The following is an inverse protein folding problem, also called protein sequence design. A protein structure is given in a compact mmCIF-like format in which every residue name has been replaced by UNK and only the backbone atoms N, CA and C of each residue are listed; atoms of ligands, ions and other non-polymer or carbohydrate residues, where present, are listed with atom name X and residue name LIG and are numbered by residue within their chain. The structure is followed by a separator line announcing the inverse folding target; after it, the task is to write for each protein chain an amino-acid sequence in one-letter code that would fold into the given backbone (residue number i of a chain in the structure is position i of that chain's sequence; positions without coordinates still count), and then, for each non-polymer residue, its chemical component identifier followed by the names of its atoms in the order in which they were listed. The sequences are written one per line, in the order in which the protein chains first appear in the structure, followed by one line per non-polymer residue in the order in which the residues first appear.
data_IF_037105878222
#
_entry.id   IF_037105878222
#
_cell.length_a   1.000
_cell.length_b   1.000
_cell.length_c   1.000
_cell.angle_alpha   90.00
_cell.angle_beta   90.00
_cell.angle_gamma   90.00
#
_symmetry.space_group_name_H-M   'P 1'
#
loop_
_entity.id
_entity.type
_entity.pdbx_description
1 polymer ?
#
# COMPACT_ATOMS: atom_id res chain seq x y z
N UNK A 1 23.10 15.78 -1.68
CA UNK A 1 22.71 14.88 -2.85
C UNK A 1 24.43 14.07 -3.72
N UNK A 2 25.02 14.22 -3.38
CA UNK A 2 26.29 13.77 -3.93
C UNK A 2 26.55 13.05 -2.41
N UNK A 3 26.86 13.06 -1.57
CA UNK A 3 26.66 12.18 -0.39
C UNK A 3 26.07 11.16 -0.16
N UNK A 4 24.59 11.13 -0.43
CA UNK A 4 23.78 10.08 -0.95
C UNK A 4 24.18 9.15 -1.36
N UNK A 5 24.77 9.67 -2.62
CA UNK A 5 24.96 8.67 -3.92
C UNK A 5 26.25 7.83 -3.12
N UNK A 6 27.54 9.10 -2.66
CA UNK A 6 28.52 7.99 -2.48
C UNK A 6 28.42 7.14 -0.81
N UNK A 7 27.37 7.36 -0.66
CA UNK A 7 26.64 5.94 0.54
C UNK A 7 26.08 5.21 0.48
N UNK A 8 25.61 5.33 -0.74
CA UNK A 8 24.19 3.88 -1.70
C UNK A 8 25.72 3.69 -2.54
N UNK A 9 26.91 4.02 -2.88
CA UNK A 9 27.53 3.04 -3.48
C UNK A 9 28.44 2.23 -2.85
N UNK A 10 28.96 2.80 -1.75
CA UNK A 10 29.40 2.56 -0.87
C UNK A 10 28.80 1.03 -0.26
N UNK A 11 27.59 1.17 0.24
CA UNK A 11 26.81 -0.11 0.62
C UNK A 11 26.85 -0.99 -0.40
N UNK A 12 26.52 -0.60 -1.70
CA UNK A 12 26.45 -1.48 -2.80
C UNK A 12 27.46 -2.53 -3.02
N UNK A 13 28.99 -2.03 -2.80
CA UNK A 13 30.33 -2.69 -3.00
C UNK A 13 29.82 -3.18 -1.52
N UNK A 14 29.48 -2.92 -0.46
CA UNK A 14 30.01 -3.82 1.00
C UNK A 14 29.23 -5.16 1.02
N UNK A 15 27.50 -4.86 0.57
CA UNK A 15 26.71 -5.86 0.35
C UNK A 15 27.27 -7.18 -1.27
N UNK A 16 27.95 -6.51 -1.91
CA UNK A 16 28.19 -7.59 -2.86
C UNK A 16 29.92 -7.93 -2.33
N UNK A 17 30.80 -7.25 -1.48
CA UNK A 17 31.92 -7.67 -0.78
C UNK A 17 31.54 -8.90 0.52
N UNK A 18 30.45 -8.76 1.24
CA UNK A 18 30.00 -9.68 1.83
C UNK A 18 29.06 -11.03 1.43
N UNK A 19 28.03 -10.62 0.43
CA UNK A 19 27.87 -11.66 -0.16
C UNK A 19 28.90 -12.79 -0.71
N UNK A 20 30.05 -12.21 -1.67
CA UNK A 20 30.62 -12.90 -2.47
C UNK A 20 31.81 -13.48 -0.95
N UNK A 21 31.27 -13.18 0.11
CA UNK A 21 32.43 -13.88 0.82
C UNK A 21 32.10 -15.31 1.88
N UNK A 22 33.30 -15.99 2.11
CA UNK A 22 32.49 -17.54 2.64
C UNK A 22 30.93 -17.57 3.64
N UNK A 23 31.50 -16.36 4.51
CA UNK A 23 30.74 -15.76 5.75
C UNK A 23 29.37 -15.20 5.32
N UNK A 24 29.06 -14.90 3.91
CA UNK A 24 28.06 -14.47 3.38
C UNK A 24 27.10 -15.63 2.35
N UNK A 25 28.10 -16.33 1.93
CA UNK A 25 27.47 -18.30 1.39
C UNK A 25 27.21 -18.41 2.31
N UNK A 26 27.71 -18.56 3.89
CA UNK A 26 27.11 -19.72 4.71
C UNK A 26 26.02 -19.35 4.92
N UNK A 27 25.93 -17.87 5.22
CA UNK A 27 24.50 -17.01 5.94
C UNK A 27 23.51 -17.06 4.68
N UNK A 28 23.38 -17.03 3.52
CA UNK A 28 23.10 -17.21 2.34
C UNK A 28 22.13 -18.79 2.28
N UNK A 29 22.98 -19.79 2.48
CA UNK A 29 23.04 -21.39 2.50
C UNK A 29 21.74 -21.52 3.89
N UNK A 30 22.45 -20.67 4.43
CA UNK A 30 21.48 -20.91 6.12
C UNK A 30 19.53 -19.76 6.64
N UNK A 31 19.59 -18.71 5.42
CA UNK A 31 18.54 -17.56 5.60
C UNK A 31 18.53 -17.56 3.71
N UNK A 32 18.08 -18.11 2.77
CA UNK A 32 17.55 -17.63 1.07
C UNK A 32 17.72 -16.92 0.65
N UNK A 33 16.65 -15.83 1.75
CA UNK A 33 15.60 -14.84 1.52
C UNK A 33 14.38 -15.13 1.69
N UNK A 34 13.63 -16.45 1.53
CA UNK A 34 12.55 -17.03 1.68
C UNK A 34 11.85 -17.19 3.08
N UNK A 35 10.67 -17.16 3.32
CA UNK A 35 10.29 -17.95 4.50
C UNK A 35 9.36 -18.67 4.26
N UNK A 36 9.60 -20.07 4.59
CA UNK A 36 8.48 -20.96 4.46
C UNK A 36 7.57 -20.79 5.02
N UNK A 37 6.52 -21.32 4.37
CA UNK A 37 5.07 -20.88 4.42
C UNK A 37 4.43 -22.17 5.59
N UNK A 38 3.77 -22.19 5.94
CA UNK A 38 3.11 -23.59 6.40
C UNK A 38 2.34 -24.19 5.55
N UNK A 39 2.46 -25.84 5.51
CA UNK A 39 2.23 -26.79 4.49
C UNK A 39 1.27 -26.60 3.78
N UNK A 40 -0.12 -25.96 5.03
CA UNK A 40 -1.34 -26.04 4.30
C UNK A 40 -1.42 -24.53 3.53
N UNK A 41 -0.49 -23.68 3.22
CA UNK A 41 -1.02 -22.47 2.74
C UNK A 41 -1.21 -22.81 1.43
N UNK A 42 -2.06 -21.67 0.97
CA UNK A 42 -3.06 -21.77 -0.34
C UNK A 42 -1.68 -21.28 -1.35
N UNK A 43 -1.56 -21.50 -2.68
CA UNK A 43 -0.70 -21.45 -3.52
C UNK A 43 -1.54 -20.36 -4.80
N UNK A 44 -0.85 -19.86 -5.14
CA UNK A 44 -1.36 -18.65 -6.51
C UNK A 44 -2.39 -17.01 -5.52
N UNK A 45 -2.47 -16.93 -6.54
CA UNK A 45 -3.10 -15.36 -6.11
C UNK A 45 -4.48 -15.81 -6.37
N UNK A 46 -5.76 -15.83 -5.57
CA UNK A 46 -7.23 -15.87 -5.98
C UNK A 46 -7.34 -14.50 -6.94
N UNK A 47 -8.61 -14.36 -7.50
CA UNK A 47 -8.64 -13.20 -8.09
C UNK A 47 -9.47 -11.84 -7.84
N UNK A 48 -10.05 -12.30 -6.05
CA UNK A 48 -9.95 -11.43 -4.98
C UNK A 48 -8.92 -10.46 -4.82
N UNK A 49 -7.89 -10.84 -4.87
CA UNK A 49 -6.91 -10.38 -4.34
C UNK A 49 -6.21 -9.51 -5.56
N UNK A 50 -6.16 -9.40 -6.48
CA UNK A 50 -6.33 -8.60 -7.86
C UNK A 50 -7.48 -7.56 -7.75
N UNK A 51 -8.92 -7.80 -7.37
CA UNK A 51 -9.76 -6.71 -7.69
C UNK A 51 -9.20 -5.76 -6.30
N UNK A 52 -9.05 -6.27 -5.09
CA UNK A 52 -8.82 -5.42 -3.71
C UNK A 52 -7.48 -4.53 -4.32
N UNK A 53 -6.72 -5.51 -5.00
CA UNK A 53 -5.27 -4.75 -4.71
C UNK A 53 -4.82 -3.16 -6.19
N UNK A 54 -6.18 -3.38 -6.54
CA UNK A 54 -6.36 -2.15 -7.65
C UNK A 54 -7.65 -1.11 -7.23
N UNK A 55 -8.72 -1.41 -6.20
CA UNK A 55 -9.12 -1.25 -5.64
C UNK A 55 -8.64 0.43 -4.34
N UNK A 56 -7.07 -1.05 -3.97
CA UNK A 56 -6.45 -0.30 -2.85
C UNK A 56 -5.53 0.92 -3.25
N UNK A 57 -4.89 0.50 -5.18
CA UNK A 57 -4.34 1.71 -5.32
C UNK A 57 -4.94 2.66 -6.11
N UNK A 58 -6.14 2.17 -6.66
CA UNK A 58 -7.36 3.56 -7.17
C UNK A 58 -7.37 4.73 -5.51
N UNK A 59 -8.08 3.97 -4.43
CA UNK A 59 -8.03 4.86 -3.42
C UNK A 59 -6.98 5.67 -3.02
N UNK A 60 -5.88 4.83 -2.47
CA UNK A 60 -4.72 5.47 -2.24
C UNK A 60 -4.31 6.86 -2.51
N UNK A 61 -4.32 6.58 -4.45
CA UNK A 61 -4.10 7.94 -5.16
C UNK A 61 -4.95 8.90 -5.32
N UNK A 62 -5.98 8.65 -4.87
CA UNK A 62 -7.02 9.83 -4.77
C UNK A 62 -7.00 10.18 -3.21
N UNK A 63 -7.06 9.39 -2.38
CA UNK A 63 -6.44 9.33 -0.99
C UNK A 63 -5.35 10.65 -0.43
N UNK A 64 -3.88 10.07 -0.82
CA UNK A 64 -3.34 11.23 -1.20
C UNK A 64 -3.46 12.37 -1.90
N UNK A 65 -4.16 12.59 -2.60
CA UNK A 65 -4.15 13.63 -3.67
C UNK A 65 -5.07 14.36 -2.41
N UNK A 66 -6.02 14.22 -1.58
CA UNK A 66 -7.17 15.12 -1.27
C UNK A 66 -6.56 15.21 -0.02
N UNK A 67 -5.57 14.25 0.51
CA UNK A 67 -5.20 14.59 1.92
C UNK A 67 -4.29 15.57 2.00
N UNK A 68 -3.13 15.83 0.38
CA UNK A 68 -2.34 16.92 0.53
C UNK A 68 -3.18 17.73 -0.20
N UNK A 69 -4.29 18.07 -0.69
CA UNK A 69 -4.96 19.43 -0.80
C UNK A 69 -5.60 19.59 0.35
N UNK A 70 -6.28 19.02 1.73
CA UNK A 70 -6.80 19.42 2.78
C UNK A 70 -5.64 19.70 3.54
N UNK A 71 -3.88 20.00 3.57
CA UNK A 71 -3.17 20.06 4.04
C UNK A 71 -2.59 20.99 3.60
N UNK A 72 -2.94 21.92 2.33
CA UNK A 72 -2.08 22.92 1.98
C UNK A 72 -3.23 23.79 0.95
N UNK A 73 -4.56 23.84 1.11
CA UNK A 73 -5.28 24.27 0.61
C UNK A 73 -5.74 25.23 1.61
N UNK A 74 -5.56 26.73 1.52
CA UNK A 74 -5.93 28.30 2.47
C UNK A 74 -7.06 28.14 2.09
N UNK A 75 -8.00 28.26 1.05
CA UNK A 75 -9.44 28.30 0.89
C UNK A 75 -9.68 27.67 -0.38
N UNK A 76 -10.59 26.84 0.27
CA UNK A 76 -11.67 25.77 -0.33
C UNK A 76 -12.72 26.47 -1.74
N UNK A 77 -12.45 25.70 -2.82
CA UNK A 77 -13.22 26.12 -4.07
C UNK A 77 -14.78 26.13 -3.56
N UNK A 78 -15.28 24.85 -3.01
CA UNK A 78 -16.91 24.54 -2.63
C UNK A 78 -16.99 23.76 -1.28
N UNK A 79 -17.45 24.32 -0.70
CA UNK A 79 -17.89 23.53 0.65
C UNK A 79 -19.16 22.15 0.56
N UNK A 80 -19.11 21.65 1.59
CA UNK A 80 -20.44 20.79 1.55
C UNK A 80 -20.89 20.96 3.12
N UNK A 81 -22.37 21.04 3.12
CA UNK A 81 -22.95 19.97 4.44
C UNK A 81 -24.29 19.23 4.52
N UNK A 82 -24.09 18.56 5.44
CA UNK A 82 -25.08 17.41 5.59
C UNK A 82 -26.68 17.97 5.44
N UNK A 83 -27.28 17.15 5.39
CA UNK A 83 -29.23 17.68 4.86
C UNK A 83 -29.41 17.83 6.28
N UNK A 84 -29.09 16.87 7.11
CA UNK A 84 -29.95 16.40 8.64
C UNK A 84 -29.28 17.75 9.77
N UNK A 85 -28.32 18.83 8.98
CA UNK A 85 -27.49 19.69 10.04
C UNK A 85 -26.54 19.22 10.32
N UNK A 86 -25.46 20.01 10.29
CA UNK A 86 -23.88 19.34 10.99
C UNK A 86 -22.95 20.55 10.67
N UNK A 87 -21.71 20.16 10.92
CA UNK A 87 -20.80 21.00 10.52
C UNK A 87 -20.19 21.12 9.25
N UNK A 88 -20.30 22.59 8.52
CA UNK A 88 -19.37 22.84 6.92
C UNK A 88 -18.59 22.86 7.22
N UNK A 89 -18.04 21.45 6.40
CA UNK A 89 -16.64 21.23 5.18
C UNK A 89 -16.29 21.82 4.31
N UNK A 90 -14.88 21.59 3.83
CA UNK A 90 -14.60 22.04 2.75
C UNK A 90 -15.12 20.39 1.49
N UNK A 91 -15.34 20.63 0.04
CA UNK A 91 -15.78 19.70 -0.29
C UNK A 91 -14.81 18.93 -0.32
N UNK A 92 -13.70 19.53 -0.70
CA UNK A 92 -11.95 18.52 -0.64
C UNK A 92 -11.96 17.54 1.00
N UNK A 93 -12.30 18.08 1.64
CA UNK A 93 -12.24 17.12 3.16
C UNK A 93 -13.77 16.21 2.87
N UNK A 94 -14.97 16.96 2.45
CA UNK A 94 -15.77 15.37 2.64
C UNK A 94 -15.67 14.15 1.32
N UNK A 95 -14.31 14.40 0.40
CA UNK A 95 -14.18 13.99 -0.68
C UNK A 95 -13.07 12.97 -0.31
N UNK A 96 -11.95 13.30 0.70
CA UNK A 96 -11.80 12.41 0.86
C UNK A 96 -11.81 11.39 2.47
N UNK A 97 -12.89 12.08 3.06
CA UNK A 97 -13.76 11.23 4.14
C UNK A 97 -14.57 9.81 3.27
N UNK A 98 -14.86 10.17 2.08
CA UNK A 98 -15.79 9.65 1.54
C UNK A 98 -14.76 8.83 0.89
N UNK A 99 -13.62 8.67 0.39
CA UNK A 99 -12.49 7.70 0.09
C UNK A 99 -12.15 7.25 1.02
N UNK A 100 -11.67 7.28 2.13
CA UNK A 100 -11.48 6.57 3.44
C UNK A 100 -12.26 5.54 3.66
N UNK A 101 -13.69 5.75 3.74
CA UNK A 101 -14.77 5.05 4.21
C UNK A 101 -14.66 4.04 3.08
N UNK A 102 -14.90 4.60 1.98
CA UNK A 102 -14.99 3.13 0.75
C UNK A 102 -13.29 2.48 0.58
N UNK A 103 -12.04 3.12 1.11
CA UNK A 103 -11.02 1.79 1.10
C UNK A 103 -11.13 1.33 2.41
N UNK A 104 -11.58 1.64 3.53
CA UNK A 104 -11.63 1.53 5.30
C UNK A 104 -12.31 -0.33 4.49
N UNK A 105 -13.42 -0.14 4.06
CA UNK A 105 -14.73 -1.24 3.23
C UNK A 105 -14.02 -2.01 2.73
N UNK A 106 -13.03 -1.51 2.16
CA UNK A 106 -12.34 -2.63 0.83
C UNK A 106 -11.29 -3.45 1.46
N UNK A 107 -10.51 -2.63 3.06
CA UNK A 107 -9.57 -3.32 3.83
C UNK A 107 -10.52 -4.23 4.50
N UNK A 108 -11.63 -4.32 5.01
CA UNK A 108 -11.94 -4.81 6.01
C UNK A 108 -12.45 -6.37 5.37
N UNK A 109 -13.02 -5.92 3.71
CA UNK A 109 -13.48 -7.01 3.04
C UNK A 109 -11.75 -7.89 3.01
N UNK A 110 -11.08 -7.15 2.89
CA UNK A 110 -9.75 -7.58 2.13
C UNK A 110 -9.00 -8.42 3.45
N UNK A 111 -9.20 -8.19 4.46
CA UNK A 111 -9.03 -8.90 5.94
C UNK A 111 -9.69 -10.29 5.77
N UNK A 112 -11.02 -10.17 6.10
CA UNK A 112 -12.18 -11.00 6.13
C UNK A 112 -11.25 -12.44 5.30
N UNK A 113 -11.42 -11.88 3.69
CA UNK A 113 -11.10 -13.07 2.78
C UNK A 113 -10.06 -13.75 3.03
N UNK A 114 -8.89 -12.78 3.53
CA UNK A 114 -7.13 -13.06 3.94
C UNK A 114 -7.64 -14.35 5.20
N UNK A 115 -8.10 -14.18 6.12
CA UNK A 115 -8.26 -15.12 6.78
C UNK A 115 -9.18 -16.22 6.57
N UNK A 116 -10.20 -16.11 5.60
CA UNK A 116 -11.70 -17.00 4.83
C UNK A 116 -11.08 -18.11 4.52
N UNK A 117 -9.66 -17.26 3.33
CA UNK A 117 -9.57 -18.08 2.54
C UNK A 117 -7.89 -18.59 2.52
N UNK A 118 -7.23 -18.85 3.73
CA UNK A 118 -6.07 -18.80 4.32
C UNK A 118 -4.94 -18.35 3.87
N UNK A 119 -5.40 -17.14 3.05
CA UNK A 119 -4.29 -15.97 2.14
C UNK A 119 -3.59 -15.33 2.89
N UNK A 120 -4.13 -15.11 4.54
CA UNK A 120 -3.31 -14.66 5.75
C UNK A 120 -2.13 -15.52 5.83
N UNK A 121 -1.89 -16.42 6.07
CA UNK A 121 0.02 -16.94 5.64
C UNK A 121 0.74 -16.49 5.35
N UNK A 122 0.33 -16.22 3.77
CA UNK A 122 1.31 -15.26 3.09
C UNK A 122 1.91 -13.97 3.58
N UNK A 123 1.24 -13.49 4.17
CA UNK A 123 1.36 -11.75 4.54
C UNK A 123 1.69 -11.69 5.87
N UNK A 124 1.47 -12.77 6.91
CA UNK A 124 1.77 -12.51 8.26
C UNK A 124 2.74 -13.67 8.36
N UNK A 125 3.93 -12.83 9.05
CA UNK A 125 5.32 -14.06 9.23
C UNK A 125 4.43 -15.25 10.71
N UNK A 126 4.86 -16.30 10.00
CA UNK A 126 4.57 -17.41 10.85
C UNK A 126 5.91 -18.01 11.72
N UNK A 127 7.60 -17.49 10.99
CA UNK A 127 8.35 -17.98 11.59
C UNK A 127 9.34 -16.86 12.16
N UNK A 128 10.02 -16.74 13.42
CA UNK A 128 11.26 -16.04 13.67
C UNK A 128 12.41 -15.65 12.16
N UNK A 129 12.18 -16.91 11.51
CA UNK A 129 13.45 -16.60 10.65
C UNK A 129 13.15 -15.83 9.48
N UNK A 130 11.90 -15.48 9.29
CA UNK A 130 11.64 -14.12 8.78
C UNK A 130 12.76 -13.06 8.75
N UNK A 131 13.13 -12.30 10.15
CA UNK A 131 14.01 -11.66 9.70
C UNK A 131 15.09 -11.85 9.22
N UNK A 132 15.86 -12.98 10.01
CA UNK A 132 17.52 -13.00 9.26
C UNK A 132 17.05 -13.15 7.59
N UNK A 133 16.47 -13.83 7.23
CA UNK A 133 15.90 -13.92 5.62
C UNK A 133 15.26 -12.67 4.82
N UNK A 134 14.70 -11.91 5.52
CA UNK A 134 14.75 -10.24 4.95
C UNK A 134 15.60 -9.50 5.00
N UNK A 135 16.66 -9.95 6.16
CA UNK A 135 18.31 -9.31 5.66
C UNK A 135 19.22 -9.68 4.60
N UNK A 136 18.73 -11.17 4.48
CA UNK A 136 19.56 -11.81 3.20
C UNK A 136 18.91 -10.96 1.99
N UNK A 137 17.68 -10.99 1.86
CA UNK A 137 17.14 -10.67 0.20
C UNK A 137 17.14 -9.02 0.53
N UNK A 138 17.25 -7.96 1.50
CA UNK A 138 18.00 -6.96 1.49
C UNK A 138 19.05 -6.86 1.25
N UNK A 139 20.24 -7.57 1.83
CA UNK A 139 21.58 -7.37 1.02
C UNK A 139 21.81 -7.91 -0.58
N UNK A 140 21.06 -8.89 -1.14
CA UNK A 140 20.91 -8.94 -2.58
C UNK A 140 20.31 -7.46 -3.01
N UNK A 141 19.05 -7.54 -2.73
CA UNK A 141 18.52 -6.13 -3.45
C UNK A 141 19.77 -4.93 -3.49
N UNK A 142 20.39 -4.83 -2.26
CA UNK A 142 21.74 -3.82 -2.41
C UNK A 142 22.64 -4.04 -2.68
N UNK A 143 22.70 -4.95 -3.08
CA UNK A 143 24.03 -5.66 -4.12
C UNK A 143 23.49 -5.38 -5.39
N UNK A 144 22.85 -5.33 -6.10
CA UNK A 144 22.03 -5.29 -7.85
C UNK A 144 22.52 -6.04 -8.26
N UNK A 145 22.15 -7.52 -6.99
CA UNK A 145 22.12 -8.91 -7.97
C UNK A 145 20.37 -9.34 -7.18
N UNK A 146 19.42 -9.18 -8.14
CA UNK A 146 18.35 -9.22 -7.55
C UNK A 146 17.62 -10.63 -7.42
N UNK A 147 17.37 -10.99 -6.38
CA UNK A 147 16.53 -12.42 -6.61
C UNK A 147 15.45 -12.70 -7.46
N UNK A 148 15.25 -13.28 -8.18
CA UNK A 148 14.18 -14.03 -8.81
C UNK A 148 12.94 -14.51 -8.26
N UNK A 149 12.01 -13.99 -8.01
CA UNK A 149 11.26 -14.47 -6.79
C UNK A 149 9.91 -14.47 -7.60
N UNK A 150 9.16 -15.85 -6.93
CA UNK A 150 7.87 -16.43 -8.02
C UNK A 150 6.42 -16.17 -6.83
N UNK A 151 6.37 -14.95 -6.70
CA UNK A 151 5.47 -14.70 -5.74
C UNK A 151 3.92 -15.33 -5.98
N UNK A 152 3.85 -16.18 -7.10
CA UNK A 152 2.74 -17.11 -7.21
C UNK A 152 3.17 -18.31 -5.72
N UNK A 153 3.89 -18.83 -5.58
CA UNK A 153 4.59 -19.74 -4.85
C UNK A 153 4.70 -18.73 -3.59
N UNK A 154 5.80 -18.35 -3.38
CA UNK A 154 5.83 -16.92 -1.81
C UNK A 154 6.35 -15.87 -2.37
N UNK A 155 6.19 -14.98 -1.13
CA UNK A 155 7.13 -13.54 -1.19
C UNK A 155 7.60 -13.74 -0.61
N UNK A 156 9.10 -12.90 -1.32
CA UNK A 156 10.26 -13.21 -0.23
C UNK A 156 10.24 -12.53 1.67
N UNK A 157 10.89 -13.11 2.64
CA UNK A 157 10.69 -12.74 3.20
C UNK A 157 10.31 -10.87 3.85
N UNK A 158 11.36 -10.41 3.10
CA UNK A 158 11.51 -8.88 2.76
C UNK A 158 10.36 -8.04 2.44
N UNK A 159 9.39 -8.85 1.33
CA UNK A 159 7.77 -8.08 0.95
C UNK A 159 7.24 -8.39 1.87
N UNK A 160 7.27 -10.08 2.66
CA UNK A 160 6.19 -10.28 3.51
C UNK A 160 6.25 -9.03 4.82
N UNK A 161 6.89 -8.94 5.01
CA UNK A 161 7.44 -7.95 6.05
C UNK A 161 6.98 -6.31 5.74
N UNK A 162 7.07 -6.11 4.85
CA UNK A 162 6.68 -4.94 4.32
C UNK A 162 5.08 -4.92 4.01
N UNK A 163 4.54 -6.54 3.34
CA UNK A 163 3.30 -6.13 3.51
C UNK A 163 2.39 -6.44 4.83
N UNK A 164 3.05 -7.06 5.81
CA UNK A 164 2.36 -6.85 7.08
C UNK A 164 2.66 -5.93 7.45
N UNK A 165 3.70 -4.73 7.72
CA UNK A 165 3.91 -3.47 8.11
C UNK A 165 2.60 -2.44 7.86
N UNK A 166 2.50 -2.73 6.18
CA UNK A 166 1.33 -2.15 5.19
C UNK A 166 0.09 -1.86 5.84
N UNK A 167 -0.15 -3.89 5.69
CA UNK A 167 -2.03 -3.98 5.84
C UNK A 167 -1.96 -3.76 7.27
N UNK A 168 -0.98 -4.24 8.40
CA UNK A 168 -1.49 -4.47 9.96
C UNK A 168 -0.81 -3.41 10.87
N UNK A 169 -0.49 -2.40 10.22
CA UNK A 169 0.30 -1.42 10.99
C UNK A 169 0.35 0.06 10.31
N UNK A 170 0.33 0.47 9.40
CA UNK A 170 0.51 1.91 8.66
C UNK A 170 -1.22 1.85 8.25
N UNK A 171 -1.93 0.87 7.67
CA UNK A 171 -2.89 1.64 7.34
C UNK A 171 -3.95 1.66 8.88
N UNK A 172 -3.97 0.54 9.79
CA UNK A 172 -4.17 1.15 10.98
C UNK A 172 -3.93 2.10 11.64
N UNK A 173 -2.94 2.39 11.67
CA UNK A 173 -2.60 4.21 12.37
C UNK A 173 -2.93 5.09 11.35
N UNK A 174 -3.33 4.91 9.90
CA UNK A 174 -3.70 6.01 9.40
C UNK A 174 -5.48 5.84 9.10
N UNK A 175 -5.71 4.69 9.45
CA UNK A 175 -7.36 4.78 9.85
C UNK A 175 -7.62 5.48 11.29
N UNK A 176 -7.03 5.35 12.58
CA UNK A 176 -6.98 5.87 13.86
C UNK A 176 -6.52 7.36 13.95
N UNK A 177 -5.56 7.46 13.20
CA UNK A 177 -5.18 9.24 13.22
C UNK A 177 -6.55 9.47 12.01
N UNK A 178 -6.82 9.22 11.04
CA UNK A 178 -7.74 9.96 10.40
C UNK A 178 -9.48 10.26 10.95
N UNK A 179 -9.78 9.15 11.57
CA UNK A 179 -11.08 9.16 12.39
C UNK A 179 -10.74 10.35 13.65
N UNK A 180 -9.94 10.24 13.92
CA UNK A 180 -9.99 11.24 15.52
C UNK A 180 -9.19 12.76 14.84
N UNK A 181 -8.49 13.13 13.55
CA UNK A 181 -8.64 14.05 12.95
C UNK A 181 -10.55 14.79 12.02
N UNK A 182 -10.92 13.34 11.93
CA UNK A 182 -12.45 13.95 11.68
C UNK A 182 -12.90 14.49 12.34
N UNK A 183 -14.18 15.11 12.07
CA UNK A 183 -15.53 15.53 12.73
C UNK A 183 -16.33 14.60 13.19
N UNK A 184 -16.30 13.25 13.15
CA UNK A 184 -16.96 12.17 13.70
C UNK A 184 -16.19 12.10 15.38
N UNK A 185 -15.13 12.66 15.68
CA UNK A 185 -14.53 12.69 16.66
C UNK A 185 -15.07 13.83 17.43
N UNK A 186 -15.90 13.37 18.43
CA UNK A 186 -16.16 14.37 19.79
C UNK A 186 -15.78 14.92 20.49
N UNK A 187 -15.50 16.13 20.53
CA UNK A 187 -14.91 16.65 21.63
C UNK A 187 -15.71 16.97 23.27
N UNK A 188 -16.55 16.09 23.28
CA UNK A 188 -16.81 15.90 24.82
C UNK A 188 -16.77 14.49 25.13
N UNK A 189 -15.89 13.64 24.23
CA UNK A 189 -15.09 12.26 24.87
C UNK A 189 -14.07 12.25 25.27
N UNK A 190 -13.57 12.86 26.41
CA UNK A 190 -12.43 13.27 27.35
C UNK A 190 -11.56 12.73 27.46
N UNK A 191 -11.94 10.95 28.06
CA UNK A 191 -11.11 9.90 28.33
C UNK A 191 -10.42 9.56 26.41
N UNK A 192 -11.00 9.41 25.93
CA UNK A 192 -10.58 9.31 24.58
C UNK A 192 -9.44 10.80 23.78
N UNK A 193 -9.76 11.65 24.20
CA UNK A 193 -8.83 13.18 24.04
C UNK A 193 -7.76 12.75 24.67
N UNK A 194 -7.57 12.52 26.03
CA UNK A 194 -6.60 12.43 26.69
C UNK A 194 -5.69 11.20 26.11
N UNK A 195 -6.18 10.41 25.70
CA UNK A 195 -5.46 9.19 25.51
C UNK A 195 -4.76 9.46 23.66
N UNK A 196 -5.40 9.96 23.34
CA UNK A 196 -4.94 10.52 22.06
C UNK A 196 -5.14 11.72 21.07
N UNK A 197 -4.56 12.80 21.61
CA UNK A 197 -4.58 13.90 21.07
C UNK A 197 -4.38 14.33 19.76
N UNK A 198 -5.00 15.75 19.84
CA UNK A 198 -4.96 15.76 17.85
C UNK A 198 -4.24 16.28 17.60
N UNK A 199 -3.10 16.68 18.33
CA UNK A 199 -1.73 16.97 18.01
C UNK A 199 -1.24 15.93 17.68
N UNK A 200 -0.99 14.54 18.93
CA UNK A 200 -0.61 13.43 17.99
C UNK A 200 -1.04 12.84 17.14
N UNK A 201 -2.49 12.68 16.61
CA UNK A 201 -2.83 12.35 15.82
C UNK A 201 -2.19 12.91 13.82
N UNK A 202 -1.90 14.26 14.27
CA UNK A 202 -1.00 14.55 13.29
C UNK A 202 0.27 14.74 13.30
N UNK A 203 0.66 14.16 14.17
CA UNK A 203 2.41 13.73 14.03
C UNK A 203 2.28 12.21 13.64
N UNK A 204 1.60 11.79 14.01
CA UNK A 204 1.25 10.43 12.73
C UNK A 204 0.73 10.40 11.45
N UNK A 205 -0.73 11.03 11.32
CA UNK A 205 -1.06 11.01 9.64
C UNK A 205 -0.73 11.50 8.99
N UNK A 206 0.56 12.28 9.18
CA UNK A 206 1.13 12.58 7.76
C UNK A 206 2.35 11.84 7.33
N UNK A 207 3.02 11.42 8.35
CA UNK A 207 3.84 10.36 7.96
C UNK A 207 3.46 9.25 7.72
N UNK A 208 2.58 8.67 8.03
CA UNK A 208 2.10 7.36 7.47
C UNK A 208 1.44 7.93 6.07
N UNK A 209 1.12 8.78 5.99
CA UNK A 209 1.11 9.25 3.80
C UNK A 209 2.14 8.83 3.71
N UNK A 210 2.99 9.94 4.14
CA UNK A 210 4.77 9.63 3.17
C UNK A 210 5.13 8.24 3.03
N UNK A 211 5.03 7.35 4.55
CA UNK A 211 5.41 5.48 3.75
C UNK A 211 4.41 5.24 3.11
N UNK A 212 3.27 5.36 2.59
CA UNK A 212 2.39 4.85 1.99
C UNK A 212 3.14 5.03 0.18
N UNK A 213 2.99 6.58 0.24
CA UNK A 213 3.82 7.21 -1.25
C UNK A 213 4.95 6.31 -1.64
N UNK A 214 6.19 6.39 -0.11
CA UNK A 214 7.42 5.83 -0.55
C UNK A 214 6.85 4.11 -0.63
N UNK A 215 6.38 3.59 0.23
CA UNK A 215 5.57 2.32 -0.27
C UNK A 215 5.67 1.58 -1.49
N UNK A 216 4.87 2.37 -2.45
CA UNK A 216 3.92 2.23 -3.65
C UNK A 216 5.05 2.51 -4.75
N UNK A 217 6.16 3.58 -4.27
CA UNK A 217 7.29 3.64 -5.41
C UNK A 217 7.80 3.11 -5.41
N UNK A 218 8.56 2.17 -3.95
CA UNK A 218 9.69 1.46 -4.23
C UNK A 218 8.96 -0.05 -4.38
N UNK A 219 8.01 0.04 -4.09
CA UNK A 219 6.97 -1.30 -4.82
C UNK A 219 6.71 -1.59 -6.15
N UNK A 220 6.74 -0.61 -6.56
CA UNK A 220 6.05 -0.74 -8.44
C UNK A 220 7.69 -0.57 -9.53
N UNK A 221 8.65 -0.17 -8.60
CA UNK A 221 10.03 0.41 -9.34
C UNK A 221 10.36 -1.50 -9.02
N UNK A 222 10.31 -2.15 -7.60
CA UNK A 222 10.91 -2.95 -7.92
C UNK A 222 10.17 -4.57 -8.62
N UNK A 223 8.68 -3.96 -8.68
CA UNK A 223 8.05 -4.78 -9.72
C UNK A 223 8.36 -4.60 -10.99
N UNK A 224 8.51 -3.31 -11.80
CA UNK A 224 8.73 -3.39 -13.47
C UNK A 224 10.58 -4.06 -13.41
N UNK A 225 11.05 -4.13 -12.52
CA UNK A 225 12.82 -4.83 -12.22
C UNK A 225 12.96 -6.32 -11.76
N UNK A 226 11.80 -6.56 -11.37
CA UNK A 226 11.81 -7.91 -11.10
C UNK A 226 10.80 -9.17 -12.42
N UNK A 227 11.03 -8.78 -13.69
CA UNK A 227 9.90 -9.21 -14.16
C UNK A 227 8.74 -8.78 -14.74
N UNK A 228 8.51 -7.24 -14.76
CA UNK A 228 7.22 -7.29 -15.34
C UNK A 228 6.07 -7.90 -15.80
N UNK A 229 6.22 -8.47 -16.73
CA UNK A 229 4.68 -9.38 -17.53
C UNK A 229 4.43 -10.67 -16.48
N UNK A 230 5.64 -11.03 -15.95
CA UNK A 230 4.81 -11.96 -15.30
C UNK A 230 4.31 -11.71 -13.58
N UNK A 231 4.68 -10.28 -12.85
CA UNK A 231 4.48 -10.19 -11.74
C UNK A 231 2.94 -9.34 -12.13
N UNK A 232 2.84 -9.02 -13.25
CA UNK A 232 1.39 -8.21 -13.91
C UNK A 232 0.49 -9.40 -13.92
N UNK A 233 0.70 -10.68 -14.56
CA UNK A 233 -0.29 -11.96 -14.82
C UNK A 233 -0.46 -12.20 -13.40
N UNK A 234 0.54 -12.80 -12.59
CA UNK A 234 0.30 -12.96 -11.18
C UNK A 234 -0.64 -12.04 -10.53
N UNK A 235 -0.87 -10.83 -10.10
CA UNK A 235 -1.52 -9.55 -9.96
C UNK A 235 -2.95 -8.67 -10.34
N UNK A 236 -2.42 -8.56 -11.66
CA UNK A 236 -3.68 -8.21 -11.91
C UNK A 236 -4.36 -9.12 -13.15
N UNK A 237 -4.10 -10.61 -13.71
CA UNK A 237 -4.92 -11.55 -14.66
C UNK A 237 -4.89 -12.76 -13.34
N UNK A 238 -4.30 -12.71 -12.01
CA UNK A 238 -4.90 -14.13 -11.63
C UNK A 238 -4.01 -15.09 -12.26
N UNK A 239 -3.08 -15.19 -12.67
CA UNK A 239 -2.40 -16.11 -14.04
C UNK A 239 -0.97 -16.70 -13.42
N UNK A 240 -0.38 -17.40 -12.80
CA UNK A 240 0.34 -17.68 -12.28
C UNK A 240 0.92 -19.36 -12.24
N UNK A 241 2.23 -19.73 -12.18
CA UNK A 241 2.44 -20.91 -11.88
C UNK A 241 3.89 -21.54 -11.09
N UNK A 242 4.11 -22.57 -10.39
CA UNK A 242 5.18 -22.71 -9.82
C UNK A 242 6.22 -22.92 -10.79
N UNK A 243 5.73 -22.94 -11.89
CA UNK A 243 7.00 -22.56 -12.94
C UNK A 243 7.12 -21.14 -13.34
N UNK A 244 8.33 -20.59 -13.24
CA UNK A 244 8.13 -19.27 -13.04
C UNK A 244 8.18 -18.72 -14.89
N UNK A 245 9.02 -19.74 -16.10
CA UNK A 245 8.54 -18.79 -16.97
C UNK A 245 7.15 -19.43 -17.97
N UNK A 246 6.20 -19.88 -17.21
CA UNK A 246 4.73 -20.39 -17.68
C UNK A 246 4.02 -19.45 -18.33
N UNK A 247 4.05 -18.14 -17.49
CA UNK A 247 3.26 -17.30 -18.07
C UNK A 247 4.30 -15.93 -18.17
N UNK A 248 5.64 -15.74 -18.13
CA UNK A 248 6.47 -14.75 -18.68
C UNK A 248 6.38 -13.83 -19.78
N UNK A 249 5.75 -14.58 -20.40
CA UNK A 249 5.70 -13.68 -21.65
C UNK A 249 3.89 -13.47 -22.04
N UNK A 250 3.25 -13.72 -21.25
CA UNK A 250 1.37 -13.09 -21.11
C UNK A 250 1.58 -11.73 -21.32
N UNK A 251 1.13 -11.07 -21.76
CA UNK A 251 0.60 -9.50 -21.69
C UNK A 251 -0.72 -9.37 -20.96
N UNK A 252 -1.11 -10.12 -21.06
CA UNK A 252 -2.83 -9.87 -20.40
C UNK A 252 -2.69 -8.93 -19.18
N UNK A 253 -1.82 -9.61 -18.34
CA UNK A 253 -1.74 -8.71 -16.97
C UNK A 253 -0.98 -7.39 -16.99
N UNK A 254 -0.62 -7.48 -18.00
CA UNK A 254 0.27 -5.71 -18.35
C UNK A 254 -1.26 -4.82 -18.71
N UNK A 255 -1.88 -5.54 -19.70
CA UNK A 255 -2.92 -4.76 -20.49
C UNK A 255 -3.75 -4.25 -19.61
N UNK A 256 -4.59 -5.44 -18.51
CA UNK A 256 -5.40 -5.00 -17.78
C UNK A 256 -4.67 -3.88 -16.25
N UNK A 257 -3.36 -4.34 -15.99
CA UNK A 257 -2.91 -2.94 -15.01
C UNK A 257 -2.73 -1.49 -16.39
N UNK A 258 -2.40 -1.53 -17.70
CA UNK A 258 -2.47 -0.23 -18.64
C UNK A 258 -3.96 0.31 -18.31
N UNK A 259 -5.07 -0.35 -18.54
CA UNK A 259 -6.38 -0.22 -18.42
C UNK A 259 -6.78 0.29 -16.93
N UNK A 260 -6.70 -0.40 -15.36
CA UNK A 260 -6.37 0.01 -14.14
C UNK A 260 -5.64 1.45 -13.71
N UNK A 261 -4.24 1.91 -15.06
CA UNK A 261 -3.98 2.92 -14.95
C UNK A 261 -4.47 4.02 -15.37
N UNK A 262 -5.17 3.84 -16.39
CA UNK A 262 -5.96 5.10 -17.05
C UNK A 262 -7.44 4.73 -16.82
N UNK A 263 -8.31 4.46 -16.25
CA UNK A 263 -9.14 4.90 -14.82
C UNK A 263 -9.22 5.47 -13.51
N UNK A 264 -7.52 5.00 -13.00
CA UNK A 264 -6.99 5.84 -12.37
C UNK A 264 -6.69 7.20 -12.40
N UNK A 265 -6.23 7.69 -13.90
CA UNK A 265 -6.06 8.76 -14.22
C UNK A 265 -7.21 9.49 -14.42
N UNK A 266 -8.48 8.87 -15.16
CA UNK A 266 -9.67 9.32 -15.14
C UNK A 266 -10.40 9.81 -14.14
N UNK A 267 -10.27 8.89 -13.13
CA UNK A 267 -10.72 9.49 -11.90
C UNK A 267 -10.00 10.58 -11.06
N UNK A 268 -8.38 10.63 -11.06
CA UNK A 268 -7.72 11.93 -10.49
C UNK A 268 -8.44 13.15 -11.33
N UNK A 269 -8.41 12.80 -12.40
CA UNK A 269 -9.42 14.09 -13.34
C UNK A 269 -10.64 14.62 -12.90
N UNK A 270 -11.32 13.42 -12.13
CA UNK A 270 -12.70 13.84 -11.92
C UNK A 270 -12.94 13.82 -10.70
N UNK A 271 -11.75 14.17 -9.49
CA UNK A 271 -11.41 14.54 -8.67
C UNK A 271 -12.05 16.34 -8.05
N UNK A 272 -12.21 17.15 -9.48
CA UNK A 272 -12.08 18.14 -9.26
C UNK A 272 -13.52 18.52 -8.75
N UNK A 273 -13.82 19.58 -7.67
CA UNK A 273 -14.98 20.08 -7.25
C UNK A 273 -15.78 20.33 -8.46
N UNK A 274 -15.85 20.79 -9.42
CA UNK A 274 -16.78 20.90 -10.47
C UNK A 274 -17.76 19.60 -11.06
N UNK A 275 -16.93 18.71 -10.67
CA UNK A 275 -17.09 16.79 -11.69
C UNK A 275 -17.80 16.15 -10.60
N UNK A 276 -17.22 16.42 -9.05
CA UNK A 276 -17.80 15.54 -7.90
C UNK A 276 -19.11 16.31 -7.58
N UNK A 277 -19.20 17.34 -7.61
CA UNK A 277 -20.54 18.60 -6.93
C UNK A 277 -21.80 17.94 -7.42
N UNK A 278 -22.15 17.57 -8.42
CA UNK A 278 -23.64 16.50 -8.16
C UNK A 278 -23.41 15.75 -7.36
N UNK A 279 -22.91 14.85 -7.51
CA UNK A 279 -22.62 13.46 -6.48
C UNK A 279 -22.93 14.46 -4.70
N UNK A 280 -22.02 14.84 -4.77
CA UNK A 280 -22.08 15.36 -3.32
C UNK A 280 -23.40 15.99 -2.92
N UNK A 281 -24.03 16.50 -3.57
CA UNK A 281 -25.15 17.10 -3.64
C UNK A 281 -26.36 16.16 -2.99
N UNK A 282 -26.43 14.56 -3.86
CA UNK A 282 -26.97 13.35 -3.32
C UNK A 282 -26.84 13.73 -1.84
N UNK A 283 -25.92 13.60 -1.30
CA UNK A 283 -25.85 13.77 0.45
C UNK A 283 -25.83 14.93 1.00
N UNK A 284 -25.77 15.57 0.25
CA UNK A 284 -25.57 17.28 1.50
C UNK A 284 -25.98 18.15 0.05
N UNK A 285 -25.39 19.50 0.94
CA UNK A 285 -25.59 20.81 0.25
C UNK A 285 -24.41 21.25 -0.09
N UNK A 286 -24.50 21.45 -0.96
CA UNK A 286 -22.23 22.08 -1.75
C UNK A 286 -23.47 23.77 -2.33
N UNK A 287 -22.42 24.29 -1.58
CA UNK A 287 -22.09 25.78 -1.59
C UNK A 287 -20.94 26.37 -2.44
N UNK A 288 -20.68 26.90 -3.86
CA UNK A 288 -19.49 27.36 -4.89
C UNK A 288 -19.02 28.41 -3.96
N UNK A 289 -18.07 28.58 -3.71
CA UNK A 289 -17.85 29.73 -3.06
C UNK A 289 -18.14 30.74 -4.15
#
# INVERSE_FOLDING_TARGET
MLGAVVLLALAVVASRAFLGSGAGQDFLARYPGENPLPENAPVGLPAWVGWSHFFNMFFMALIVKTGWQVRTQRKPDAYWRPKRGGKKISLTLWIHLALDVLWIVNGVIFVVLLAATGQWMRVVPTSWEVFPNALSAGLQYLSLDWPTENAWVNYNALQQLSYFVTVFIAAPLAIASGVRMSHWWKNEWKAANNIFPAAAARKIHFPVMIYFVLFVVIHVVLVLATGVLRNMNNMYAARGDVDPEMYADNWLGFIIFAVSLAVIAGAWVATKPAVLAPVARKFGEVTAR
#
